data_IF_297225648867
#
_entry.id   IF_297225648867
#
_cell.length_a   1.000
_cell.length_b   1.000
_cell.length_c   1.000
_cell.angle_alpha   90.00
_cell.angle_beta   90.00
_cell.angle_gamma   90.00
#
_symmetry.space_group_name_H-M   'P 1'
#
loop_
_entity.id
_entity.type
_entity.pdbx_description
1 polymer ?
#
# COMPACT_ATOMS: atom_id res chain seq x y z
N UNK A 1 -18.27 -9.34 13.59
CA UNK A 1 -17.52 -10.75 13.87
C UNK A 1 -15.98 -9.80 14.04
N UNK A 2 -15.35 -10.32 15.11
CA UNK A 2 -13.91 -9.84 15.54
C UNK A 2 -13.16 -10.35 14.76
N UNK A 3 -12.93 -9.29 14.30
CA UNK A 3 -11.08 -9.75 13.28
C UNK A 3 -10.32 -10.77 13.94
N UNK A 4 -10.25 -11.66 13.28
CA UNK A 4 -9.03 -12.74 13.37
C UNK A 4 -8.05 -12.60 13.41
N UNK A 5 -6.89 -13.11 14.23
CA UNK A 5 -5.79 -13.08 13.52
C UNK A 5 -5.04 -13.73 12.24
N UNK A 6 -6.41 -14.64 12.12
CA UNK A 6 -6.15 -15.50 10.99
C UNK A 6 -6.22 -14.93 9.27
N UNK A 7 -7.06 -13.49 9.84
CA UNK A 7 -7.39 -12.34 8.35
C UNK A 7 -5.82 -11.62 8.09
N UNK A 8 -4.77 -11.82 8.84
CA UNK A 8 -3.43 -11.27 8.52
C UNK A 8 -2.52 -12.32 8.33
N UNK A 9 -2.02 -12.22 7.43
CA UNK A 9 -0.68 -12.76 6.65
C UNK A 9 0.80 -11.92 6.55
N UNK A 10 1.97 -12.25 6.89
CA UNK A 10 2.72 -11.53 7.20
C UNK A 10 3.95 -12.23 6.18
N UNK A 11 4.64 -11.10 5.32
CA UNK A 11 5.14 -11.22 4.15
C UNK A 11 6.77 -10.54 5.26
N UNK A 12 7.92 -11.39 5.37
CA UNK A 12 8.95 -11.02 5.77
C UNK A 12 10.18 -10.40 5.09
N UNK A 13 10.47 -9.21 4.81
CA UNK A 13 11.99 -9.20 3.88
C UNK A 13 13.04 -8.99 4.57
N UNK A 14 14.06 -9.52 4.54
CA UNK A 14 15.11 -9.25 4.53
C UNK A 14 16.18 -7.86 4.34
N UNK A 15 17.41 -7.77 4.94
CA UNK A 15 18.03 -5.89 4.59
C UNK A 15 17.99 -5.71 2.97
N UNK A 16 18.18 -6.84 1.88
CA UNK A 16 18.67 -6.86 0.85
C UNK A 16 16.94 -7.18 -0.12
N UNK A 17 16.02 -7.37 0.99
CA UNK A 17 14.77 -7.02 0.16
C UNK A 17 13.82 -8.47 -0.15
N UNK A 18 14.90 -9.68 0.44
CA UNK A 18 14.58 -11.09 -0.24
C UNK A 18 13.07 -11.84 0.74
N UNK A 19 12.65 -12.51 0.27
CA UNK A 19 11.55 -13.03 1.28
C UNK A 19 12.13 -14.34 2.37
N UNK A 20 11.68 -13.90 3.71
CA UNK A 20 12.20 -14.88 4.48
C UNK A 20 10.82 -15.52 5.24
N UNK A 21 11.30 -16.87 5.37
CA UNK A 21 10.06 -17.65 5.98
C UNK A 21 10.40 -17.87 7.99
N UNK A 22 9.89 -18.04 8.86
CA UNK A 22 9.57 -18.68 9.89
C UNK A 22 10.28 -20.12 10.12
N UNK A 23 11.08 -20.33 10.96
CA UNK A 23 11.28 -21.85 10.76
C UNK A 23 11.60 -21.77 12.38
N UNK A 24 11.70 -23.17 12.83
CA UNK A 24 11.75 -23.35 13.95
C UNK A 24 13.16 -23.04 14.96
N UNK A 25 14.27 -23.09 13.86
CA UNK A 25 15.58 -22.69 13.80
C UNK A 25 15.52 -20.71 13.20
N UNK A 26 14.75 -19.95 13.17
CA UNK A 26 14.17 -18.66 12.82
C UNK A 26 14.49 -18.27 11.84
N UNK A 27 13.84 -17.00 11.18
CA UNK A 27 14.23 -16.57 9.99
C UNK A 27 15.26 -17.05 8.62
N UNK A 28 14.46 -17.59 7.78
CA UNK A 28 15.54 -17.95 6.97
C UNK A 28 14.77 -17.92 5.31
N UNK A 29 15.84 -17.45 4.35
CA UNK A 29 15.64 -16.48 2.84
C UNK A 29 14.95 -18.26 2.37
N UNK A 30 13.89 -17.42 1.91
CA UNK A 30 13.04 -18.57 0.53
C UNK A 30 13.91 -19.11 -0.49
N UNK A 31 13.96 -19.75 -0.74
CA UNK A 31 14.40 -20.71 -1.97
C UNK A 31 14.33 -20.23 -3.11
N UNK A 32 14.95 -19.26 -3.77
CA UNK A 32 14.28 -19.07 -5.30
C UNK A 32 13.04 -19.74 -6.17
N UNK A 33 13.45 -21.33 -6.36
CA UNK A 33 12.51 -21.79 -6.92
C UNK A 33 11.53 -22.58 -5.89
N UNK A 34 11.44 -22.32 -4.92
CA UNK A 34 10.44 -22.30 -3.89
C UNK A 34 9.52 -20.88 -3.78
N UNK A 35 9.70 -19.66 -4.29
CA UNK A 35 9.46 -18.57 -3.86
C UNK A 35 7.83 -18.94 -4.44
N UNK A 36 7.03 -19.37 -5.62
CA UNK A 36 5.59 -19.72 -5.84
C UNK A 36 4.92 -20.85 -5.30
N UNK A 37 5.79 -21.73 -4.65
CA UNK A 37 4.80 -22.90 -3.64
C UNK A 37 5.04 -22.07 -2.31
N UNK A 38 5.97 -21.26 -1.75
CA UNK A 38 5.88 -20.78 -0.29
C UNK A 38 4.09 -19.99 -0.70
N UNK A 39 4.32 -19.13 -1.89
CA UNK A 39 3.07 -18.17 -2.03
C UNK A 39 1.94 -18.94 -2.18
N UNK A 40 1.60 -20.34 -2.64
CA UNK A 40 0.43 -21.06 -2.63
C UNK A 40 0.05 -21.56 -1.30
N UNK A 41 1.58 -22.14 -0.29
CA UNK A 41 0.97 -22.93 0.79
C UNK A 41 0.79 -21.34 2.02
N UNK A 42 0.87 -20.53 1.66
CA UNK A 42 0.91 -19.41 2.64
C UNK A 42 -0.20 -18.16 2.63
N UNK A 43 -0.31 -17.81 1.33
CA UNK A 43 -0.45 -16.82 1.07
C UNK A 43 -1.79 -16.66 -0.36
N UNK A 44 -2.86 -17.78 0.24
CA UNK A 44 -3.37 -18.26 -0.87
C UNK A 44 -5.08 -17.30 -0.33
N UNK A 45 -5.63 -17.18 -1.22
CA UNK A 45 -6.42 -15.62 -1.12
C UNK A 45 -7.67 -16.41 -0.96
N UNK A 46 -7.96 -16.63 0.54
CA UNK A 46 -9.55 -17.32 0.70
C UNK A 46 -10.99 -16.62 0.01
N UNK A 47 -11.58 -17.87 -0.11
CA UNK A 47 -12.58 -17.12 -0.81
C UNK A 47 -13.98 -16.34 -0.11
N UNK A 48 -13.74 -16.27 0.84
CA UNK A 48 -14.72 -15.70 1.87
C UNK A 48 -14.43 -14.24 1.62
N UNK A 49 -13.04 -14.02 1.63
CA UNK A 49 -12.91 -12.56 1.49
C UNK A 49 -13.20 -11.62 0.22
N UNK A 50 -13.70 -10.80 0.54
CA UNK A 50 -13.92 -9.61 -0.74
C UNK A 50 -13.04 -8.44 -1.06
N UNK A 51 -11.96 -8.20 -0.04
CA UNK A 51 -11.00 -7.33 -0.36
C UNK A 51 -9.50 -7.80 0.12
N UNK A 52 -8.74 -7.61 -1.12
CA UNK A 52 -7.25 -8.33 -0.61
C UNK A 52 -6.54 -6.77 -0.28
N UNK A 53 -5.79 -6.82 0.91
CA UNK A 53 -4.97 -5.58 1.25
C UNK A 53 -3.26 -5.89 1.39
N UNK A 54 -2.68 -5.62 0.82
CA UNK A 54 -1.28 -5.32 0.90
C UNK A 54 -1.03 -4.28 1.47
N UNK A 55 -0.46 -4.08 2.38
CA UNK A 55 0.45 -3.28 3.93
C UNK A 55 1.49 -3.22 4.02
N UNK A 56 2.54 -1.79 3.69
CA UNK A 56 3.42 -1.68 3.79
C UNK A 56 3.50 -0.88 4.70
N UNK A 57 4.66 -0.90 6.13
CA UNK A 57 4.70 -0.19 7.60
C UNK A 57 5.67 0.80 7.43
N UNK A 58 5.90 1.63 7.81
CA UNK A 58 7.09 2.96 7.39
C UNK A 58 7.90 2.57 8.67
N UNK A 59 8.87 3.86 8.81
CA UNK A 59 9.91 3.97 9.51
C UNK A 59 9.73 3.37 10.96
N UNK A 60 10.79 2.84 11.76
CA UNK A 60 10.37 2.93 13.48
C UNK A 60 9.59 1.78 13.50
N UNK A 61 9.32 1.33 12.97
CA UNK A 61 8.03 -0.01 13.49
C UNK A 61 9.05 -1.13 13.66
N UNK A 62 8.25 -1.54 14.72
CA UNK A 62 8.46 -2.79 15.26
C UNK A 62 8.03 -3.87 14.38
N UNK A 63 7.93 -5.33 14.67
CA UNK A 63 7.46 -5.78 14.09
C UNK A 63 5.86 -6.05 14.79
N UNK A 64 5.56 -6.14 16.01
CA UNK A 64 4.29 -5.61 16.83
C UNK A 64 3.41 -4.91 16.48
N UNK A 65 4.17 -3.84 16.23
CA UNK A 65 3.43 -2.31 16.01
C UNK A 65 2.91 -1.95 14.58
N UNK A 66 3.94 -3.17 13.65
CA UNK A 66 3.06 -3.32 12.19
C UNK A 66 1.98 -4.02 12.56
N UNK A 67 1.98 -5.37 13.18
CA UNK A 67 0.94 -5.96 12.79
C UNK A 67 -0.28 -4.62 13.75
N UNK A 68 0.14 -4.19 14.91
CA UNK A 68 -0.85 -3.62 15.67
C UNK A 68 -1.54 -2.31 14.99
N UNK A 69 -0.39 -1.43 13.58
CA UNK A 69 -0.98 -0.81 12.97
C UNK A 69 -2.11 -1.32 12.11
N UNK A 70 -1.98 -2.26 11.60
CA UNK A 70 -2.71 -3.41 10.52
C UNK A 70 -4.15 -3.02 11.22
N UNK A 71 -3.78 -3.81 12.65
CA UNK A 71 -5.41 -4.39 13.35
C UNK A 71 -5.94 -2.90 13.71
N UNK A 72 -5.13 -1.97 13.81
CA UNK A 72 -5.92 -0.74 13.95
C UNK A 72 -6.71 0.02 12.90
N UNK A 73 -6.02 -0.32 11.26
CA UNK A 73 -7.29 0.64 10.66
C UNK A 73 -7.78 -0.57 10.03
N UNK A 74 -8.16 -2.04 10.49
CA UNK A 74 -9.04 -2.54 10.27
C UNK A 74 -10.25 -2.32 11.02
N UNK A 75 -10.10 -2.28 12.36
CA UNK A 75 -11.53 -2.00 13.24
C UNK A 75 -11.43 -0.61 13.12
N UNK A 76 -10.70 0.54 12.77
CA UNK A 76 -11.55 1.59 11.95
C UNK A 76 -12.36 1.48 10.83
N UNK A 77 -11.70 0.69 10.23
CA UNK A 77 -12.84 0.31 8.46
C UNK A 77 -13.88 -0.19 9.34
N UNK A 78 -14.07 -1.42 9.48
CA UNK A 78 -14.83 -2.21 10.36
C UNK A 78 -15.73 -1.28 11.14
N UNK A 79 -16.12 -0.67 11.85
CA UNK A 79 -16.30 0.82 12.53
C UNK A 79 -17.19 1.18 11.72
N UNK A 80 -16.54 1.80 10.63
CA UNK A 80 -17.41 2.75 9.67
C UNK A 80 -18.30 2.11 9.06
N UNK A 81 -17.98 0.99 8.65
CA UNK A 81 -19.26 -0.38 7.96
C UNK A 81 -19.98 -0.20 8.37
N UNK A 82 -19.81 -0.53 9.85
CA UNK A 82 -21.05 -0.96 11.11
C UNK A 82 -22.04 0.20 11.69
N UNK A 83 -21.47 1.36 11.14
CA UNK A 83 -21.69 2.68 11.75
C UNK A 83 -22.90 3.11 10.83
N UNK A 84 -22.35 3.12 9.30
CA UNK A 84 -22.97 3.64 8.16
C UNK A 84 -22.44 2.93 7.33
N UNK A 85 -23.22 1.54 6.76
CA UNK A 85 -23.00 0.82 5.83
C UNK A 85 -23.71 1.49 4.42
N UNK A 86 -24.68 2.39 4.34
CA UNK A 86 -25.17 2.95 3.06
C UNK A 86 -24.25 4.17 2.57
N UNK A 87 -23.36 4.16 3.22
CA UNK A 87 -22.35 5.14 2.53
C UNK A 87 -21.45 4.72 1.73
N UNK A 88 -21.38 2.80 1.95
CA UNK A 88 -20.80 2.62 0.87
C UNK A 88 -21.09 1.51 0.19
N UNK A 89 -22.51 2.06 -0.90
CA UNK A 89 -23.15 0.80 -1.17
C UNK A 89 -22.98 -0.10 -1.77
N UNK A 90 -21.72 -0.20 -2.83
CA UNK A 90 -21.16 -1.35 -4.06
C UNK A 90 -20.16 -2.26 -2.88
N UNK A 91 -19.48 -1.80 -1.36
CA UNK A 91 -18.85 -2.48 -0.62
C UNK A 91 -19.51 -3.34 0.42
N UNK A 92 -20.80 -4.23 0.23
CA UNK A 92 -21.30 -4.92 0.85
C UNK A 92 -21.30 -6.55 0.15
N UNK A 93 -20.59 -7.31 1.00
CA UNK A 93 -19.89 -7.35 2.35
C UNK A 93 -18.55 -6.70 2.67
N UNK A 94 -17.94 -6.61 3.76
CA UNK A 94 -16.82 -5.76 3.78
C UNK A 94 -15.97 -7.22 4.10
N UNK A 95 -15.09 -7.58 4.09
CA UNK A 95 -14.86 -9.19 4.45
C UNK A 95 -12.92 -9.05 4.18
N UNK A 96 -12.09 -8.17 4.46
CA UNK A 96 -10.87 -7.72 3.93
C UNK A 96 -9.98 -9.35 4.78
N UNK A 97 -8.88 -9.18 3.58
CA UNK A 97 -7.91 -10.58 4.52
C UNK A 97 -6.42 -9.77 3.91
N UNK A 98 -5.50 -9.33 4.68
CA UNK A 98 -4.58 -8.83 4.34
C UNK A 98 -2.96 -9.35 4.27
N UNK A 99 -2.56 -9.03 3.79
CA UNK A 99 -0.69 -9.40 3.42
C UNK A 99 0.21 -7.95 4.18
N UNK A 100 0.37 -7.98 5.40
CA UNK A 100 1.71 -6.92 5.89
C UNK A 100 2.91 -7.40 5.47
N UNK A 101 3.21 -6.99 4.72
CA UNK A 101 4.79 -7.02 4.38
C UNK A 101 5.75 -5.97 5.52
N UNK A 102 6.58 -6.74 6.29
CA UNK A 102 7.39 -6.59 7.11
C UNK A 102 8.63 -6.34 6.70
N UNK A 103 9.51 -5.43 6.44
CA UNK A 103 10.74 -4.90 6.21
C UNK A 103 11.64 -4.28 7.24
N UNK A 104 13.11 -4.39 7.60
CA UNK A 104 13.80 -3.85 8.57
C UNK A 104 13.70 -2.47 8.57
N UNK A 105 13.11 -1.63 9.03
CA UNK A 105 12.84 0.17 9.26
C UNK A 105 13.53 0.31 10.79
N UNK A 106 13.68 -0.26 11.47
CA UNK A 106 14.38 0.13 12.54
C UNK A 106 15.49 1.23 12.85
N UNK A 107 15.74 1.98 13.14
CA UNK A 107 17.06 2.76 13.27
C UNK A 107 16.91 3.75 14.46
N UNK A 108 18.39 4.49 14.55
CA UNK A 108 18.13 5.40 15.53
C UNK A 108 16.88 6.83 15.49
N UNK A 109 16.14 7.13 16.01
CA UNK A 109 15.53 8.14 15.67
C UNK A 109 16.46 9.98 15.84
N UNK A 110 17.20 9.82 14.46
CA UNK A 110 18.31 10.85 14.03
C UNK A 110 18.12 11.42 13.01
N UNK A 111 18.84 12.19 12.40
CA UNK A 111 18.98 12.53 10.92
C UNK A 111 19.70 11.17 10.17
N UNK A 112 20.49 10.98 10.86
CA UNK A 112 21.55 9.58 10.16
C UNK A 112 20.67 8.56 10.60
N UNK A 113 19.91 8.07 11.45
CA UNK A 113 18.83 7.22 11.21
C UNK A 113 17.95 7.07 10.16
N UNK A 114 17.27 8.56 9.86
CA UNK A 114 16.48 8.85 8.89
C UNK A 114 17.03 8.36 7.33
N UNK A 115 18.33 9.25 7.42
CA UNK A 115 19.06 8.88 5.85
C UNK A 115 19.24 7.59 5.83
N UNK A 116 19.91 6.49 6.87
CA UNK A 116 20.05 5.13 6.79
C UNK A 116 18.73 4.32 6.09
N UNK A 117 17.52 4.66 6.95
CA UNK A 117 16.44 3.89 6.16
C UNK A 117 16.13 4.18 5.08
N UNK A 118 16.61 5.70 4.88
CA UNK A 118 15.91 6.13 3.21
C UNK A 118 16.54 4.88 2.69
N UNK A 119 17.87 5.08 3.04
CA UNK A 119 19.09 4.72 1.72
C UNK A 119 18.52 3.06 1.57
N UNK A 120 18.41 2.78 2.82
CA UNK A 120 17.88 1.07 2.89
C UNK A 120 16.90 0.89 2.31
N UNK A 121 15.67 1.57 2.15
CA UNK A 121 14.72 1.16 1.21
C UNK A 121 14.66 1.39 0.05
N UNK A 122 15.31 2.63 -0.07
CA UNK A 122 16.05 2.95 -1.68
C UNK A 122 16.39 1.29 -2.28
N UNK A 123 17.98 1.21 -1.65
CA UNK A 123 18.50 0.01 -1.88
C UNK A 123 17.62 -1.50 -2.10
N UNK A 124 16.87 -1.47 -1.34
CA UNK A 124 15.68 -3.04 -1.31
C UNK A 124 14.81 -2.85 -2.04
N UNK A 125 14.66 -1.88 -3.14
CA UNK A 125 13.72 -1.98 -3.87
C UNK A 125 14.15 -1.09 -5.51
N UNK A 126 15.29 -0.72 -5.42
CA UNK A 126 15.82 -0.85 -6.65
C UNK A 126 17.14 -1.75 -6.93
N UNK A 127 17.87 -2.05 -6.14
CA UNK A 127 19.07 -2.39 -6.28
C UNK A 127 18.70 -4.48 -5.73
N UNK A 128 17.72 -4.39 -4.55
CA UNK A 128 17.90 -5.36 -3.85
C UNK A 128 16.70 -6.28 -4.53
N UNK A 129 15.89 -7.06 -4.30
CA UNK A 129 14.62 -8.08 -4.41
C UNK A 129 13.23 -7.45 -3.70
N UNK A 130 13.24 -6.24 -3.22
CA UNK A 130 11.91 -5.92 -2.65
C UNK A 130 10.51 -5.73 -3.84
N UNK A 131 10.80 -5.20 -4.72
CA UNK A 131 10.10 -4.78 -5.91
C UNK A 131 10.05 -6.09 -6.47
N UNK A 132 10.60 -7.42 -6.81
CA UNK A 132 10.03 -8.71 -7.23
C UNK A 132 9.54 -9.25 -6.50
N UNK A 133 10.25 -9.03 -5.24
CA UNK A 133 9.05 -10.04 -4.02
C UNK A 133 8.00 -9.35 -4.28
N UNK A 134 7.34 -8.05 -3.99
CA UNK A 134 6.47 -8.14 -4.06
C UNK A 134 5.73 -8.04 -5.07
N UNK A 135 6.09 -7.45 -6.60
CA UNK A 135 5.82 -8.13 -7.45
C UNK A 135 5.54 -8.67 -8.22
N UNK A 136 6.00 -10.15 -7.76
CA UNK A 136 5.34 -11.36 -7.52
C UNK A 136 4.09 -11.74 -6.52
N UNK A 137 4.20 -10.97 -5.46
CA UNK A 137 3.04 -11.55 -4.41
C UNK A 137 1.95 -10.96 -5.30
N UNK A 138 2.35 -9.23 -5.57
CA UNK A 138 1.02 -9.03 -6.51
C UNK A 138 0.55 -9.61 -7.37
N UNK A 139 1.30 -10.24 -8.48
CA UNK A 139 0.50 -11.14 -9.65
C UNK A 139 0.01 -12.66 -8.96
N UNK A 140 0.80 -13.13 -7.98
CA UNK A 140 0.41 -14.34 -7.33
C UNK A 140 -1.23 -14.20 -7.04
N UNK A 141 -1.83 -12.82 -5.88
CA UNK A 141 -2.77 -12.55 -5.73
C UNK A 141 -3.66 -12.59 -6.73
N UNK A 142 -3.22 -11.29 -7.61
CA UNK A 142 -4.08 -11.48 -8.71
C UNK A 142 -4.66 -12.75 -9.68
N UNK A 143 -3.71 -13.75 -9.92
CA UNK A 143 -4.32 -14.87 -10.86
C UNK A 143 -4.99 -15.49 -10.13
N UNK A 144 -4.90 -15.48 -8.40
CA UNK A 144 -5.41 -16.66 -7.67
C UNK A 144 -6.76 -15.96 -6.95
N UNK A 145 -7.05 -14.89 -6.91
CA UNK A 145 -8.54 -14.07 -6.82
C UNK A 145 -9.15 -14.42 -7.61
N UNK A 146 -10.71 -14.44 -7.09
CA UNK A 146 -12.12 -14.07 -7.94
C UNK A 146 -12.01 -13.06 -8.85
N UNK A 147 -11.60 -12.81 -10.17
CA UNK A 147 -11.67 -11.91 -11.12
C UNK A 147 -12.80 -11.25 -11.26
N UNK A 148 -13.05 -9.85 -10.37
CA UNK A 148 -13.92 -8.79 -10.63
C UNK A 148 -14.81 -8.40 -11.74
N UNK A 149 -13.50 -8.73 -12.99
CA UNK A 149 -13.76 -7.78 -14.19
C UNK A 149 -14.24 -9.11 -15.05
N UNK A 150 -14.44 -10.41 -14.88
CA UNK A 150 -14.29 -11.77 -15.61
C UNK A 150 -16.28 -11.63 -16.13
N UNK A 151 -16.46 -12.15 -17.11
CA UNK A 151 -17.46 -12.06 -17.68
C UNK A 151 -19.09 -12.18 -16.91
N UNK A 152 -20.24 -12.19 -16.49
CA UNK A 152 -21.07 -12.61 -15.68
C UNK A 152 -21.25 -13.85 -15.81
N UNK A 153 -20.87 -14.85 -17.15
CA UNK A 153 -21.42 -16.21 -16.83
C UNK A 153 -19.82 -17.05 -16.12
N UNK A 154 -19.09 -16.62 -15.80
CA UNK A 154 -17.83 -16.54 -15.41
C UNK A 154 -17.51 -16.24 -13.86
N UNK A 155 -18.17 -14.94 -13.95
CA UNK A 155 -17.35 -14.41 -12.48
C UNK A 155 -18.30 -14.97 -11.71
N UNK A 156 -17.71 -15.23 -10.65
CA UNK A 156 -18.37 -15.09 -8.83
C UNK A 156 -18.76 -13.85 -8.76
N UNK A 157 -19.84 -14.01 -8.81
CA UNK A 157 -20.70 -12.68 -8.23
C UNK A 157 -19.77 -11.25 -7.53
N UNK A 158 -19.28 -12.19 -6.18
CA UNK A 158 -18.26 -11.73 -5.44
C UNK A 158 -16.71 -11.52 -5.33
N UNK A 159 -16.48 -10.63 -6.87
CA UNK A 159 -15.33 -10.34 -7.02
C UNK A 159 -14.50 -9.84 -5.71
N UNK A 160 -13.05 -10.48 -5.90
CA UNK A 160 -12.07 -10.37 -4.69
C UNK A 160 -11.61 -8.89 -5.44
N UNK A 161 -11.54 -7.49 -4.47
CA UNK A 161 -10.47 -6.64 -5.23
C UNK A 161 -9.06 -6.29 -4.63
N UNK A 162 -8.17 -5.81 -4.78
CA UNK A 162 -7.21 -5.90 -4.79
C UNK A 162 -6.46 -4.70 -4.52
N UNK A 163 -6.43 -4.22 -2.94
CA UNK A 163 -5.70 -2.90 -2.35
C UNK A 163 -4.55 -2.60 -1.94
N UNK A 164 -3.41 -1.81 -2.19
CA UNK A 164 -2.40 -1.65 -1.69
C UNK A 164 -2.49 -0.32 -0.75
N UNK A 165 -2.25 -0.13 0.39
CA UNK A 165 -1.84 0.43 1.17
C UNK A 165 -0.82 1.01 1.69
N UNK A 166 0.01 1.55 1.55
CA UNK A 166 1.65 2.09 2.17
C UNK A 166 1.15 3.47 3.47
N UNK A 167 2.56 3.36 4.37
CA UNK A 167 2.92 4.27 5.17
C UNK A 167 4.37 4.60 4.94
N UNK A 168 4.16 6.13 4.81
CA UNK A 168 5.91 6.31 4.81
C UNK A 168 6.35 6.19 3.71
N UNK A 169 7.82 5.13 3.98
CA UNK A 169 8.71 4.47 3.32
C UNK A 169 8.16 3.05 2.90
N UNK A 170 7.17 2.59 3.64
CA UNK A 170 6.56 1.80 3.24
C UNK A 170 6.04 1.55 1.49
N UNK A 171 5.08 3.16 1.58
CA UNK A 171 5.23 3.42 0.18
C UNK A 171 6.02 3.32 -1.06
N UNK A 172 7.16 3.74 -0.95
CA UNK A 172 7.95 3.58 -1.79
C UNK A 172 8.48 1.72 -2.21
N UNK A 173 8.58 1.14 -1.42
CA UNK A 173 8.39 -0.40 -1.47
C UNK A 173 7.44 -0.88 -2.40
N UNK A 174 5.88 -0.24 -1.94
CA UNK A 174 5.19 -0.52 -2.69
C UNK A 174 4.80 0.34 -4.72
N UNK A 175 5.13 1.10 -4.23
CA UNK A 175 5.64 1.91 -5.74
C UNK A 175 6.34 1.39 -6.87
N UNK A 176 7.75 0.95 -6.31
CA UNK A 176 8.57 0.39 -6.61
C UNK A 176 8.39 -1.50 -7.24
N UNK A 177 7.53 -1.89 -6.79
CA UNK A 177 6.59 -3.40 -7.28
C UNK A 177 5.82 -3.22 -8.42
N UNK A 178 4.70 -2.08 -8.19
CA UNK A 178 4.27 -1.94 -9.38
C UNK A 178 4.61 -1.14 -10.24
N UNK A 179 6.01 -0.10 -10.34
CA UNK A 179 6.46 0.19 -11.24
C UNK A 179 7.44 -0.85 -11.98
N UNK A 180 7.89 -1.60 -10.79
CA UNK A 180 8.84 -2.66 -12.02
C UNK A 180 7.73 -3.63 -12.88
N UNK A 181 6.67 -3.72 -12.45
CA UNK A 181 5.62 -4.16 -13.25
C UNK A 181 5.03 -3.72 -14.86
N UNK A 182 5.28 -2.30 -14.94
CA UNK A 182 5.18 -1.77 -16.06
C UNK A 182 6.29 -1.53 -16.79
N UNK A 183 7.73 -1.65 -16.31
CA UNK A 183 8.79 -2.08 -17.43
C UNK A 183 7.94 -3.05 -18.74
N UNK A 184 8.65 -2.45 -19.88
CA UNK A 184 8.41 -2.99 -21.01
C UNK A 184 8.65 -4.28 -21.66
N UNK A 185 9.91 -4.58 -20.49
CA UNK A 185 10.77 -6.53 -20.98
C UNK A 185 9.32 -6.99 -19.67
N UNK A 186 9.23 -7.86 -20.86
CA UNK A 186 8.07 -9.16 -19.78
C UNK A 186 8.96 -9.78 -18.91
N UNK A 187 9.22 -9.46 -17.69
CA UNK A 187 9.82 -9.86 -16.63
C UNK A 187 8.77 -10.97 -16.21
N UNK A 188 8.86 -12.02 -16.64
CA UNK A 188 8.08 -13.43 -15.83
C UNK A 188 8.26 -12.99 -14.52
N UNK A 189 6.96 -12.13 -14.14
CA UNK A 189 6.69 -12.94 -12.78
C UNK A 189 5.97 -14.16 -12.13
N UNK A 190 6.96 -15.14 -13.13
CA UNK A 190 6.80 -16.53 -12.65
C UNK A 190 5.83 -16.84 -13.04
N UNK A 191 4.25 -16.30 -13.69
CA UNK A 191 3.06 -17.05 -13.69
C UNK A 191 3.48 -17.34 -15.25
N UNK A 192 2.54 -18.61 -15.26
CA UNK A 192 2.58 -19.47 -16.48
C UNK A 192 1.40 -18.33 -17.61
N UNK A 193 0.75 -17.84 -16.95
CA UNK A 193 -0.57 -17.44 -17.79
C UNK A 193 -0.19 -15.84 -18.49
N UNK A 194 -0.40 -15.71 -19.75
CA UNK A 194 0.02 -14.48 -20.36
C UNK A 194 -1.06 -13.44 -19.93
N UNK A 195 -0.58 -12.32 -19.06
CA UNK A 195 -1.55 -11.41 -18.76
C UNK A 195 -2.17 -10.94 -20.43
N UNK A 196 -3.25 -10.12 -20.59
CA UNK A 196 -3.87 -9.62 -21.21
C UNK A 196 -2.80 -8.21 -21.51
N UNK A 197 -2.47 -8.05 -22.92
CA UNK A 197 -1.60 -7.26 -23.86
C UNK A 197 -0.48 -6.37 -22.69
N UNK A 198 0.47 -6.78 -22.22
CA UNK A 198 1.50 -5.89 -21.83
C UNK A 198 1.49 -5.68 -19.78
N UNK A 199 0.40 -6.25 -19.39
CA UNK A 199 -0.04 -5.99 -17.84
C UNK A 199 0.27 -7.71 -16.86
N UNK A 200 1.53 -7.70 -15.81
CA UNK A 200 1.15 -9.04 -14.88
C UNK A 200 0.06 -9.26 -14.14
N UNK A 201 -0.37 -8.09 -13.55
CA UNK A 201 -1.57 -7.96 -12.61
C UNK A 201 -1.95 -6.88 -12.70
N UNK A 202 -3.16 -6.93 -12.12
CA UNK A 202 -4.25 -6.01 -11.42
C UNK A 202 -4.51 -5.14 -10.38
N UNK A 203 -4.02 -3.84 -10.06
CA UNK A 203 -4.34 -3.42 -8.90
C UNK A 203 -5.62 -2.51 -8.74
N UNK A 204 -6.66 -2.95 -8.01
CA UNK A 204 -8.00 -1.92 -7.83
C UNK A 204 -7.51 -0.28 -7.51
N UNK A 205 -6.70 -0.55 -6.17
CA UNK A 205 -6.51 1.01 -5.78
C UNK A 205 -5.33 1.31 -4.95
N UNK A 206 -4.47 2.30 -4.96
CA UNK A 206 -3.24 2.42 -4.31
C UNK A 206 -3.39 3.74 -3.01
N UNK A 207 -3.20 3.54 -1.99
CA UNK A 207 -3.33 4.50 -0.79
C UNK A 207 -2.16 4.50 -0.11
N UNK A 208 -1.29 5.27 -0.12
CA UNK A 208 -0.35 6.32 0.63
C UNK A 208 -0.54 7.08 1.33
N UNK A 209 -0.19 6.84 2.49
CA UNK A 209 -0.17 7.31 3.68
C UNK A 209 0.70 8.25 4.02
N UNK A 210 1.14 9.20 4.14
CA UNK A 210 2.09 10.35 4.60
C UNK A 210 3.68 9.60 3.92
N UNK A 211 3.58 9.82 2.38
CA UNK A 211 4.59 9.18 1.58
C UNK A 211 5.90 9.95 1.96
N UNK A 212 7.03 9.22 2.00
CA UNK A 212 8.55 9.36 2.63
C UNK A 212 8.71 9.09 0.74
N UNK A 213 8.55 10.35 0.03
CA UNK A 213 9.36 10.66 -1.28
C UNK A 213 9.25 11.77 -1.40
N UNK A 214 10.20 12.98 -2.39
CA UNK A 214 10.24 13.54 -2.89
C UNK A 214 9.33 14.05 -3.76
N UNK A 215 8.57 14.93 -3.81
CA UNK A 215 7.43 15.91 -4.22
C UNK A 215 7.33 15.59 -5.67
N UNK A 216 8.26 15.41 -6.61
CA UNK A 216 8.08 15.48 -7.85
C UNK A 216 8.71 13.61 -8.13
N UNK A 217 8.65 12.64 -7.10
CA UNK A 217 8.99 11.37 -7.75
C UNK A 217 7.91 10.94 -8.23
N UNK A 218 6.80 10.80 -8.79
CA UNK A 218 6.38 10.32 -9.66
C UNK A 218 6.34 10.90 -11.12
N UNK A 219 7.38 12.06 -10.94
CA UNK A 219 7.50 12.72 -12.55
C UNK A 219 9.35 12.15 -12.45
N UNK A 220 10.12 11.73 -11.50
CA UNK A 220 11.60 11.60 -11.73
C UNK A 220 12.17 10.20 -11.16
N UNK A 221 11.07 9.32 -10.46
CA UNK A 221 11.46 8.30 -9.71
C UNK A 221 10.23 6.83 -10.13
N UNK A 222 9.46 7.24 -9.97
CA UNK A 222 8.42 6.47 -10.16
C UNK A 222 7.40 6.56 -11.25
N UNK A 223 8.30 6.96 -12.25
CA UNK A 223 7.78 7.61 -13.71
C UNK A 223 6.86 6.86 -14.63
N UNK A 224 7.16 5.28 -14.30
CA UNK A 224 6.29 4.06 -14.92
C UNK A 224 4.47 4.00 -14.20
N UNK A 225 4.41 4.85 -12.94
CA UNK A 225 2.79 4.31 -12.24
C UNK A 225 1.74 5.00 -13.00
N UNK A 226 2.28 6.37 -14.15
CA UNK A 226 0.88 6.64 -14.67
C UNK A 226 0.51 5.26 -15.81
N UNK A 227 1.47 4.71 -16.11
CA UNK A 227 0.60 3.37 -17.46
C UNK A 227 0.96 2.31 -16.65
N UNK A 228 1.18 1.99 -15.31
CA UNK A 228 1.27 0.74 -14.16
C UNK A 228 0.11 -0.30 -14.47
N UNK A 229 -0.26 -1.25 -13.57
CA UNK A 229 -1.32 -1.94 -13.69
C UNK A 229 -1.92 -1.51 -12.69
N UNK A 230 -2.75 -0.42 -12.47
CA UNK A 230 -3.74 0.40 -12.00
C UNK A 230 -5.00 0.33 -12.23
N UNK A 231 -6.04 0.02 -11.84
CA UNK A 231 -7.40 0.29 -12.46
C UNK A 231 -7.60 1.34 -11.66
N UNK A 232 -7.69 1.75 -10.07
CA UNK A 232 -8.08 2.85 -9.56
C UNK A 232 -6.69 4.28 -9.62
N UNK A 233 -7.00 5.06 -8.58
CA UNK A 233 -6.17 6.01 -8.89
C UNK A 233 -4.84 5.73 -7.49
N UNK A 234 -4.17 6.35 -7.66
CA UNK A 234 -3.18 6.63 -6.66
C UNK A 234 -3.13 7.83 -5.60
N UNK A 235 -3.46 7.35 -4.68
CA UNK A 235 -3.78 8.16 -3.76
C UNK A 235 -2.96 8.56 -2.16
N UNK A 236 -2.40 9.97 -2.44
CA UNK A 236 -1.52 9.80 -1.67
C UNK A 236 -2.14 10.98 -0.47
N UNK A 237 -1.74 10.87 0.73
CA UNK A 237 -2.30 11.82 1.88
C UNK A 237 -1.08 12.52 2.21
N UNK A 238 -1.58 13.94 2.65
CA UNK A 238 -0.34 14.49 3.28
C UNK A 238 -1.21 15.90 4.75
N UNK A 239 -0.31 16.03 5.28
CA UNK A 239 -0.24 17.09 6.29
C UNK A 239 0.41 17.73 6.19
N UNK A 240 0.95 19.58 6.48
CA UNK A 240 1.58 20.05 6.89
C UNK A 240 2.09 20.16 8.02
N UNK A 241 1.31 19.59 9.49
CA UNK A 241 2.12 18.97 10.11
C UNK A 241 2.68 18.03 10.83
N UNK A 242 3.30 16.78 9.19
CA UNK A 242 4.33 16.24 9.55
C UNK A 242 5.46 16.51 9.47
N UNK A 243 5.85 16.66 10.19
CA UNK A 243 7.61 16.77 10.57
C UNK A 243 8.41 15.72 9.82
N UNK A 244 8.61 14.63 9.53
CA UNK A 244 9.03 13.35 9.08
C UNK A 244 9.38 13.55 7.66
N UNK A 245 7.79 14.23 7.25
CA UNK A 245 8.16 14.05 5.42
C UNK A 245 8.72 15.72 5.34
N UNK A 246 8.13 16.60 6.15
CA UNK A 246 8.64 17.89 6.12
C UNK A 246 10.09 17.90 6.83
N UNK A 247 10.08 18.11 7.41
CA UNK A 247 11.70 18.79 8.19
C UNK A 247 12.94 17.60 7.88
N UNK A 248 12.81 16.29 8.42
CA UNK A 248 13.84 15.52 8.55
C UNK A 248 13.83 14.95 6.91
N UNK A 249 13.14 14.81 6.27
CA UNK A 249 12.87 14.35 4.87
C UNK A 249 13.83 15.72 3.80
N UNK A 250 13.23 16.68 4.33
CA UNK A 250 13.84 17.98 3.72
C UNK A 250 15.22 18.15 3.79
N UNK A 251 15.75 18.12 5.53
CA UNK A 251 17.11 17.91 6.00
C UNK A 251 18.14 16.65 5.05
N UNK A 252 17.30 15.39 4.58
CA UNK A 252 17.76 14.63 4.22
C UNK A 252 17.78 14.74 2.56
N UNK A 253 16.99 14.86 1.67
CA UNK A 253 16.68 15.01 0.61
C UNK A 253 16.37 16.31 -0.62
N UNK A 254 16.83 17.45 0.35
CA UNK A 254 16.92 18.73 0.14
C UNK A 254 15.57 19.49 -0.27
N UNK A 255 14.80 18.10 -0.59
CA UNK A 255 13.41 19.22 -0.80
C UNK A 255 11.99 18.22 -0.10
N UNK A 256 11.06 19.00 -0.04
CA UNK A 256 9.90 18.38 0.88
C UNK A 256 8.93 17.04 0.39
N UNK A 257 8.97 16.38 1.12
CA UNK A 257 8.10 14.68 0.88
C UNK A 257 7.08 15.20 0.62
N UNK A 258 5.95 13.95 0.19
CA UNK A 258 5.16 14.17 -0.19
C UNK A 258 3.83 14.22 0.76
N UNK A 259 4.19 13.21 1.76
CA UNK A 259 3.79 13.57 2.95
C UNK A 259 3.57 14.50 3.82
N UNK A 260 4.09 15.54 3.49
CA UNK A 260 4.30 16.79 4.02
C UNK A 260 3.35 17.73 3.06
N UNK A 261 4.00 18.26 1.72
CA UNK A 261 3.13 18.71 0.85
C UNK A 261 2.45 18.36 -0.08
N UNK A 262 2.04 17.07 -0.11
CA UNK A 262 1.25 16.72 -1.24
C UNK A 262 2.12 16.03 -3.09
N UNK A 263 1.62 15.59 -4.01
CA UNK A 263 2.34 14.89 -5.08
C UNK A 263 2.75 16.67 -5.83
N UNK A 264 3.52 17.20 -6.26
CA UNK A 264 3.87 18.25 -7.24
C UNK A 264 3.57 17.87 -8.38
N UNK A 265 4.46 17.09 -9.02
CA UNK A 265 4.70 16.65 -10.14
C UNK A 265 4.34 15.21 -10.62
N UNK A 266 3.21 14.97 -11.64
CA UNK A 266 3.35 13.91 -12.20
C UNK A 266 3.51 13.66 -13.47
N UNK A 267 3.63 12.11 -14.30
CA UNK A 267 3.18 12.02 -15.48
C UNK A 267 1.71 12.69 -15.95
N UNK A 268 0.88 12.64 -15.43
CA UNK A 268 -0.18 12.66 -15.57
C UNK A 268 -1.05 13.99 -14.33
N UNK A 269 -1.87 15.14 -14.59
CA UNK A 269 -2.67 15.87 -14.12
C UNK A 269 -2.88 15.48 -12.66
N UNK A 270 -2.27 16.14 -11.47
CA UNK A 270 -2.29 15.91 -10.42
C UNK A 270 -4.02 16.69 -9.83
N UNK A 271 -4.83 15.67 -8.96
CA UNK A 271 -6.29 16.26 -8.61
C UNK A 271 -5.78 16.23 -6.85
N UNK A 272 -6.30 17.64 -6.27
CA UNK A 272 -6.01 17.72 -4.86
C UNK A 272 -7.52 18.29 -4.52
N UNK A 273 -7.96 17.65 -2.88
CA UNK A 273 -8.88 17.38 -2.54
C UNK A 273 -8.53 17.37 -0.91
N UNK A 274 -9.62 17.83 -0.37
CA UNK A 274 -9.33 17.61 1.08
C UNK A 274 -9.41 16.13 1.88
N UNK A 275 -9.51 16.30 3.03
CA UNK A 275 -9.94 14.73 3.50
C UNK A 275 -11.08 15.28 3.85
N UNK A 276 -12.15 13.91 3.82
CA UNK A 276 -13.21 13.98 4.29
C UNK A 276 -13.53 13.44 5.88
N UNK A 277 -14.30 14.25 6.17
CA UNK A 277 -14.99 13.81 7.42
C UNK A 277 -15.80 12.27 7.40
N UNK A 278 -15.58 10.80 8.07
CA UNK A 278 -15.94 9.94 7.74
C UNK A 278 -17.72 10.04 7.50
N UNK A 279 -18.36 11.35 8.01
CA UNK A 279 -20.14 11.71 7.72
C UNK A 279 -20.31 12.26 6.53
N UNK A 280 -19.17 12.52 5.28
CA UNK A 280 -19.00 13.21 4.07
C UNK A 280 -18.97 11.86 3.02
N UNK A 281 -19.37 11.34 2.17
CA UNK A 281 -19.17 11.02 0.68
C UNK A 281 -18.31 11.22 0.16
N UNK A 282 -17.36 10.47 0.07
CA UNK A 282 -15.77 11.05 -1.28
C UNK A 282 -16.80 10.80 -2.83
N UNK A 283 -17.14 11.61 -3.24
CA UNK A 283 -17.83 11.67 -4.83
C UNK A 283 -16.67 10.68 -5.96
N UNK A 284 -17.36 10.06 -6.57
CA UNK A 284 -16.70 9.24 -7.13
C UNK A 284 -15.60 9.94 -8.19
N UNK A 285 -16.29 11.13 -8.80
CA UNK A 285 -15.53 12.19 -9.61
C UNK A 285 -14.34 13.14 -8.95
N UNK A 286 -14.31 13.22 -7.30
CA UNK A 286 -12.85 13.22 -6.71
C UNK A 286 -11.53 12.52 -6.79
N UNK A 287 -12.27 10.95 -6.75
CA UNK A 287 -11.16 10.23 -6.94
C UNK A 287 -11.00 9.33 -8.25
N UNK A 288 -11.56 9.64 -9.27
CA UNK A 288 -11.79 9.66 -10.74
C UNK A 288 -10.28 10.18 -11.43
N UNK A 289 -9.21 10.04 -11.06
CA UNK A 289 -8.06 10.43 -11.16
C UNK A 289 -6.96 9.40 -11.06
N UNK A 290 -6.06 9.53 -11.80
CA UNK A 290 -4.51 9.17 -12.11
C UNK A 290 -3.56 8.94 -10.32
N UNK A 291 -3.27 10.15 -10.32
CA UNK A 291 -3.19 10.85 -9.36
C UNK A 291 -3.83 11.71 -8.50
N UNK A 292 -3.93 11.49 -7.01
CA UNK A 292 -4.99 11.86 -5.97
C UNK A 292 -3.64 12.86 -4.88
N UNK A 293 -4.04 14.00 -4.25
CA UNK A 293 -3.41 14.85 -3.72
C UNK A 293 -4.67 14.41 -2.40
N UNK A 294 -4.53 14.17 -1.55
CA UNK A 294 -5.55 14.41 -0.31
C UNK A 294 -4.74 15.39 1.29
N UNK A 295 -5.66 16.55 0.71
CA UNK A 295 -5.13 17.35 2.70
C UNK A 295 -5.60 16.49 3.26
N UNK A 296 -4.70 16.22 4.71
CA UNK A 296 -5.23 16.16 6.12
C UNK A 296 -4.87 16.82 7.16
N UNK A 297 -4.24 17.91 6.57
CA UNK A 297 -3.62 18.91 7.22
C UNK A 297 -4.89 19.42 8.44
N UNK A 298 -5.80 19.26 8.69
CA UNK A 298 -7.06 19.41 9.57
C UNK A 298 -7.30 18.30 10.38
N UNK A 299 -6.80 16.93 9.92
CA UNK A 299 -7.21 15.71 10.47
C UNK A 299 -5.73 15.58 11.27
N UNK A 300 -4.63 15.08 10.49
CA UNK A 300 -3.53 14.66 11.02
C UNK A 300 -2.82 15.69 11.14
N UNK A 301 -3.01 16.40 12.61
CA UNK A 301 -2.33 17.85 13.39
C UNK A 301 -1.70 17.38 14.36
N UNK A 302 -1.19 15.58 15.24
CA UNK A 302 -1.15 15.66 16.67
C UNK A 302 -0.34 14.27 16.21
N UNK A 303 0.91 14.41 16.28
CA UNK A 303 1.36 12.86 16.21
C UNK A 303 2.30 12.79 17.70
N UNK A 304 3.17 11.72 18.21
CA UNK A 304 4.01 11.41 19.16
C UNK A 304 5.66 11.58 18.79
N UNK A 305 5.79 12.24 19.32
CA UNK A 305 7.57 12.42 19.49
C UNK A 305 7.69 13.92 18.12
N UNK A 306 9.01 13.35 17.68
CA UNK A 306 9.70 14.41 16.68
C UNK A 306 8.88 14.45 15.48
N UNK A 307 8.77 12.85 14.96
CA UNK A 307 7.84 13.29 13.80
C UNK A 307 6.38 13.61 13.78
N UNK A 308 6.04 14.44 14.66
CA UNK A 308 4.70 15.07 14.21
C UNK A 308 3.88 14.34 13.93
N UNK A 309 2.39 14.99 13.20
CA UNK A 309 1.41 14.18 12.71
C UNK A 309 1.66 13.11 12.18
N UNK A 310 3.76 12.70 11.30
CA UNK A 310 3.74 11.73 10.29
C UNK A 310 2.87 10.15 11.36
N UNK A 311 2.67 10.13 12.60
CA UNK A 311 1.92 9.12 12.59
C UNK A 311 0.79 8.89 13.35
N UNK A 312 -0.03 10.01 12.70
CA UNK A 312 -1.06 10.32 12.83
C UNK A 312 -2.09 9.94 11.60
N UNK A 313 -1.98 9.12 10.58
CA UNK A 313 -2.32 8.34 9.79
C UNK A 313 -3.56 7.67 10.39
N UNK A 314 -3.54 6.71 11.68
CA UNK A 314 -4.62 5.56 11.90
C UNK A 314 -5.85 6.38 12.33
N UNK A 315 -6.50 6.93 11.65
CA UNK A 315 -7.91 7.69 12.10
C UNK A 315 -8.93 7.34 11.22
N UNK A 316 -10.20 7.53 11.68
CA UNK A 316 -11.36 6.92 11.10
C UNK A 316 -11.40 7.83 9.43
N UNK A 317 -11.23 9.33 9.32
CA UNK A 317 -11.28 9.41 8.15
C UNK A 317 -10.46 8.85 7.14
N UNK A 318 -8.95 7.97 7.67
CA UNK A 318 -8.11 6.83 6.55
C UNK A 318 -8.99 5.77 6.16
N UNK A 319 -9.40 5.14 7.07
CA UNK A 319 -10.48 4.22 7.04
C UNK A 319 -11.58 4.31 5.78
N UNK A 320 -12.25 5.58 6.01
CA UNK A 320 -13.06 6.07 5.34
C UNK A 320 -12.46 6.36 3.70
N UNK A 321 -11.64 6.81 4.12
CA UNK A 321 -11.00 6.78 2.70
C UNK A 321 -10.09 5.50 1.53
N UNK A 322 -9.86 4.83 2.76
CA UNK A 322 -9.66 3.09 1.97
C UNK A 322 -11.12 2.49 1.76
N UNK A 323 -11.88 2.94 2.56
CA UNK A 323 -13.46 2.20 2.39
C UNK A 323 -14.16 2.70 0.67
N UNK A 324 -13.86 4.60 0.61
CA UNK A 324 -14.30 4.75 -0.59
C UNK A 324 -13.46 3.96 -1.47
N UNK A 325 -12.34 4.07 -1.45
CA UNK A 325 -11.59 3.20 -2.55
C UNK A 325 -12.14 1.91 -3.30
N UNK A 326 -12.47 1.27 -2.04
CA UNK A 326 -12.66 -0.04 -2.35
C UNK A 326 -14.15 -0.04 -2.77
N UNK A 327 -15.02 0.81 -2.37
CA UNK A 327 -16.42 0.84 -2.69
C UNK A 327 -16.21 1.63 -4.17
N UNK A 328 -15.56 2.32 -4.64
CA UNK A 328 -15.53 3.17 -6.39
C UNK A 328 -14.59 2.03 -6.83
N UNK A 329 -13.92 0.88 -6.17
CA UNK A 329 -13.33 -0.25 -7.27
C UNK A 329 -14.60 -1.10 -7.74
N UNK A 330 -15.68 -0.77 -7.46
CA UNK A 330 -16.47 -1.95 -8.07
C UNK A 330 -17.60 -1.50 -9.06
#
# INVERSE_FOLDING_TARGET
MSLSRADIRVVDLAPDGWLMEDTPSGLRPVPAHRLDAHFAEELAPPPWATDLLVYAHGWQTSPESALTSVHRLLALAEAQTQHDSARYPRLKPWRPWTVLVRWPSRSLPSLGGYRRIRDRAHAMSTQGHAAHVIGRLLGYLDAHRTDPAAPPVLANRDGQYLHLVGHSFGCRLLCEAVQWSAREEPLTLGWSTPSPAGRPFTVDSMLLLQMAAPRDAFANTFTALAGAPLRGPVVATYSQHDRATGFWHLRAEKRAGIGYAGIGTAPAPVSTIRMLSPDEPYPLAALDHRFVSVDASDVFVRGHGPAGAHSDHLRPESAHLLLSLADHSR
#
